data_IF_643541889808
#
_entry.id   IF_643541889808
#
_cell.length_a   1.000
_cell.length_b   1.000
_cell.length_c   1.000
_cell.angle_alpha   90.00
_cell.angle_beta   90.00
_cell.angle_gamma   90.00
#
_symmetry.space_group_name_H-M   'P 1'
#
loop_
_entity.id
_entity.type
_entity.pdbx_description
1 polymer ?
#
# COMPACT_ATOMS: atom_id res chain seq x y z
N UNK A 1 25.27 17.78 -18.00
CA UNK A 1 25.44 16.60 -17.30
C UNK A 1 26.13 15.66 -17.08
N UNK A 2 26.84 15.19 -16.74
CA UNK A 2 27.44 13.67 -17.63
C UNK A 2 26.98 12.09 -17.46
N UNK A 3 26.87 11.42 -18.23
CA UNK A 3 26.06 10.56 -18.34
C UNK A 3 25.85 9.72 -16.94
N UNK A 4 27.24 9.44 -16.55
CA UNK A 4 27.13 8.43 -15.20
C UNK A 4 26.15 9.66 -13.98
N UNK A 5 26.32 10.22 -14.07
CA UNK A 5 25.45 11.29 -13.04
C UNK A 5 24.17 10.83 -13.55
N UNK A 6 23.70 11.01 -14.36
CA UNK A 6 22.55 11.02 -14.55
C UNK A 6 22.39 9.77 -13.90
N UNK A 7 22.96 8.72 -14.74
CA UNK A 7 22.84 7.48 -14.44
C UNK A 7 22.48 7.22 -13.02
N UNK A 8 23.59 7.71 -11.82
CA UNK A 8 23.62 7.95 -10.35
C UNK A 8 22.25 8.22 -9.88
N UNK A 9 21.93 9.65 -10.34
CA UNK A 9 20.56 10.04 -10.03
C UNK A 9 19.47 8.93 -9.95
N UNK A 10 19.36 8.74 -11.30
CA UNK A 10 17.95 7.66 -11.53
C UNK A 10 17.77 6.43 -10.62
N UNK A 11 19.53 5.74 -10.38
CA UNK A 11 19.81 4.42 -9.53
C UNK A 11 18.37 4.59 -8.51
N UNK A 12 18.67 5.57 -7.63
CA UNK A 12 17.82 4.96 -6.44
C UNK A 12 16.10 5.31 -6.48
N UNK A 13 15.45 5.89 -7.58
CA UNK A 13 14.41 5.62 -8.45
C UNK A 13 13.68 4.76 -8.58
N UNK A 14 14.88 3.94 -9.34
CA UNK A 14 14.08 2.61 -10.15
C UNK A 14 14.51 1.31 -9.12
N UNK A 15 15.34 1.32 -8.03
CA UNK A 15 14.99 0.95 -6.74
C UNK A 15 14.17 1.05 -5.97
N UNK A 16 13.94 2.18 -5.62
CA UNK A 16 12.23 2.40 -4.95
C UNK A 16 10.74 1.91 -5.65
N UNK A 17 11.25 2.48 -7.12
CA UNK A 17 9.94 1.33 -7.74
C UNK A 17 10.15 0.18 -7.62
N UNK A 18 11.11 -0.80 -7.82
CA UNK A 18 11.29 -2.33 -8.14
C UNK A 18 10.92 -2.58 -6.33
N UNK A 19 11.22 -2.04 -5.20
CA UNK A 19 10.54 -2.47 -3.80
C UNK A 19 9.17 -1.71 -4.31
N UNK A 20 8.73 -0.85 -4.49
CA UNK A 20 7.41 -0.44 -4.48
C UNK A 20 6.32 -1.99 -4.85
N UNK A 21 7.09 -2.03 -6.41
CA UNK A 21 6.77 -3.62 -7.04
C UNK A 21 6.04 -4.88 -6.28
N UNK A 22 7.49 -4.51 -5.74
CA UNK A 22 7.78 -5.98 -4.72
C UNK A 22 6.82 -5.82 -3.50
N UNK A 23 6.65 -4.94 -3.20
CA UNK A 23 5.34 -4.50 -2.00
C UNK A 23 4.08 -4.96 -2.35
N UNK A 24 3.83 -4.52 -3.33
CA UNK A 24 2.65 -4.91 -4.16
C UNK A 24 2.24 -6.25 -4.58
N UNK A 25 2.73 -6.90 -4.80
CA UNK A 25 3.52 -8.63 -4.95
C UNK A 25 3.64 -9.09 -3.83
N UNK A 26 3.60 -9.00 -3.03
CA UNK A 26 3.80 -9.29 -1.42
C UNK A 26 2.45 -9.86 -1.08
N UNK A 27 2.01 -8.35 -1.17
CA UNK A 27 0.36 -8.30 -0.96
C UNK A 27 -0.63 -9.55 -1.53
N UNK A 28 -0.11 -9.63 -2.94
CA UNK A 28 -1.40 -10.24 -3.32
C UNK A 28 -0.38 -11.78 -2.95
N UNK A 29 0.59 -11.88 -2.93
CA UNK A 29 0.74 -13.83 -2.31
C UNK A 29 -0.02 -13.89 -1.52
N UNK A 30 -0.07 -12.80 -0.25
CA UNK A 30 -0.46 -13.10 0.95
C UNK A 30 -2.19 -13.17 0.76
N UNK A 31 -2.80 -12.30 0.14
CA UNK A 31 -4.31 -12.54 0.21
C UNK A 31 -4.48 -13.64 -0.48
N UNK A 32 -3.51 -14.25 -1.60
CA UNK A 32 -3.59 -15.93 -2.06
C UNK A 32 -3.60 -16.71 -1.40
N UNK A 33 -2.75 -16.77 -0.36
CA UNK A 33 -2.67 -17.77 0.58
C UNK A 33 -1.10 -18.29 -0.46
N UNK A 34 -0.10 -18.19 -0.96
CA UNK A 34 0.49 -18.46 -1.89
C UNK A 34 1.85 -18.90 -1.20
N UNK A 35 2.68 -20.56 -1.43
CA UNK A 35 3.26 -21.08 -0.63
C UNK A 35 4.79 -19.94 -0.79
N UNK A 36 5.88 -19.48 0.65
CA UNK A 36 6.30 -18.77 1.06
C UNK A 36 6.08 -17.01 0.97
N UNK A 37 4.54 -16.86 1.31
CA UNK A 37 3.99 -15.67 0.93
C UNK A 37 4.49 -14.50 2.00
N UNK A 38 4.67 -14.78 3.34
CA UNK A 38 5.00 -14.60 4.55
C UNK A 38 6.74 -13.76 3.99
N UNK A 39 7.55 -15.48 4.10
CA UNK A 39 9.24 -14.97 3.72
C UNK A 39 9.00 -13.84 2.43
N UNK A 40 8.49 -13.85 1.64
CA UNK A 40 8.42 -12.34 0.46
C UNK A 40 8.44 -11.41 1.06
N UNK A 41 6.70 -11.34 1.73
CA UNK A 41 6.92 -10.31 2.42
C UNK A 41 7.99 -9.47 3.57
N UNK A 42 8.16 -10.60 4.10
CA UNK A 42 9.42 -9.84 5.28
C UNK A 42 10.76 -9.30 4.16
N UNK A 43 11.05 -9.82 2.88
CA UNK A 43 11.89 -9.78 2.44
C UNK A 43 11.52 -8.32 1.76
N UNK A 44 10.50 -8.07 1.81
CA UNK A 44 10.47 -6.44 0.72
C UNK A 44 10.10 -5.53 1.67
N UNK A 45 9.86 -6.21 3.25
CA UNK A 45 10.03 -4.88 4.00
C UNK A 45 11.11 -4.81 4.52
N UNK A 46 12.31 -5.42 4.63
CA UNK A 46 13.85 -5.71 4.92
C UNK A 46 13.79 -4.59 3.95
N UNK A 47 13.83 -5.05 2.84
CA UNK A 47 14.62 -4.30 1.76
C UNK A 47 13.84 -2.87 1.90
N UNK A 48 12.57 -2.65 1.58
CA UNK A 48 11.88 -0.76 1.80
C UNK A 48 12.79 -0.34 2.84
N UNK A 49 12.77 -1.21 4.25
CA UNK A 49 13.36 -0.32 5.61
C UNK A 49 14.97 0.32 5.25
N UNK A 50 15.57 -0.78 4.40
CA UNK A 50 17.38 -0.63 4.55
C UNK A 50 17.27 0.81 3.59
N UNK A 51 16.52 0.75 1.98
CA UNK A 51 16.58 1.88 1.19
C UNK A 51 15.93 3.09 1.50
N UNK A 52 14.72 2.82 2.47
CA UNK A 52 13.91 4.04 2.60
C UNK A 52 14.93 4.68 3.86
N UNK A 53 15.37 3.90 4.61
CA UNK A 53 16.40 4.63 5.44
C UNK A 53 17.60 5.41 5.31
N UNK A 54 18.47 4.63 4.08
CA UNK A 54 19.08 5.22 3.80
C UNK A 54 18.70 6.72 2.93
N UNK A 55 17.79 6.80 2.24
CA UNK A 55 16.96 7.80 1.68
C UNK A 55 16.34 8.93 3.16
N UNK A 56 15.99 8.33 3.98
CA UNK A 56 15.41 9.01 5.02
C UNK A 56 16.66 10.28 6.01
N UNK A 57 17.92 9.18 6.04
CA UNK A 57 19.30 9.55 6.21
C UNK A 57 19.84 10.89 5.55
N UNK A 58 19.61 10.54 3.82
CA UNK A 58 20.12 10.98 3.05
C UNK A 58 19.48 12.80 3.10
N UNK A 59 18.27 12.39 2.65
CA UNK A 59 17.25 13.74 2.97
C UNK A 59 17.67 14.42 3.92
N UNK A 60 17.73 13.84 5.48
CA UNK A 60 18.09 14.54 6.53
C UNK A 60 19.53 15.14 6.51
N UNK A 61 20.52 14.51 5.91
CA UNK A 61 21.49 15.35 5.75
C UNK A 61 21.66 16.45 4.81
N UNK A 62 20.61 16.40 3.80
CA UNK A 62 20.97 17.37 2.38
C UNK A 62 20.04 18.34 2.74
N UNK A 63 18.98 18.23 3.09
CA UNK A 63 17.69 19.19 3.27
C UNK A 63 16.76 19.36 4.95
N UNK A 64 17.96 18.61 5.69
CA UNK A 64 17.14 19.40 7.17
C UNK A 64 15.79 18.48 7.63
N UNK A 65 15.26 17.72 6.15
CA UNK A 65 14.05 16.99 6.42
C UNK A 65 13.92 15.55 5.55
N UNK A 66 13.57 14.60 6.59
CA UNK A 66 13.29 13.56 5.34
C UNK A 66 11.55 13.54 5.36
N UNK A 67 10.29 14.32 5.60
CA UNK A 67 9.31 13.70 5.36
C UNK A 67 9.09 13.83 3.90
N UNK A 68 8.49 12.74 3.22
CA UNK A 68 7.23 12.41 4.13
C UNK A 68 7.98 10.31 4.38
N UNK A 69 8.99 10.70 4.10
CA UNK A 69 9.79 9.53 4.05
C UNK A 69 10.01 8.94 5.32
N UNK A 70 10.10 9.27 6.49
CA UNK A 70 9.99 9.02 7.69
C UNK A 70 8.60 8.41 8.16
N UNK A 71 7.60 8.69 7.43
CA UNK A 71 6.38 8.22 7.59
C UNK A 71 6.02 6.80 7.18
N UNK A 72 6.92 6.45 5.94
CA UNK A 72 6.90 5.25 5.50
C UNK A 72 7.84 4.29 5.87
N UNK A 73 9.00 4.73 6.11
CA UNK A 73 10.13 3.81 7.35
C UNK A 73 9.59 3.81 8.22
N UNK A 74 8.65 3.99 9.56
CA UNK A 74 8.04 3.94 10.71
C UNK A 74 7.19 3.07 10.21
N UNK A 75 5.68 3.75 9.36
CA UNK A 75 4.86 2.65 9.37
C UNK A 75 5.53 1.08 8.62
N UNK A 76 6.26 0.71 8.27
CA UNK A 76 6.60 -0.34 7.53
C UNK A 76 7.70 -0.80 9.19
N UNK A 77 8.19 -0.12 9.88
CA UNK A 77 9.03 -0.41 11.05
C UNK A 77 7.76 -1.33 12.20
N UNK A 78 6.45 -1.04 12.24
CA UNK A 78 5.90 -1.29 12.60
C UNK A 78 5.09 -2.51 11.78
N UNK A 79 4.37 -2.36 10.68
CA UNK A 79 4.39 -3.92 10.07
C UNK A 79 5.16 -4.85 10.22
N UNK A 80 6.91 -4.79 10.14
CA UNK A 80 7.40 -5.53 10.36
C UNK A 80 7.62 -5.99 11.54
N UNK A 81 7.17 -5.39 12.94
CA UNK A 81 7.08 -6.06 14.28
C UNK A 81 5.82 -6.43 14.34
N UNK A 82 4.93 -6.13 13.57
CA UNK A 82 3.47 -6.96 13.76
C UNK A 82 3.63 -8.51 12.93
N UNK A 83 4.31 -8.56 11.74
CA UNK A 83 4.53 -9.96 11.17
C UNK A 83 5.32 -10.43 11.94
N UNK A 84 6.71 -10.06 12.19
CA UNK A 84 7.45 -11.02 13.53
C UNK A 84 6.72 -11.64 14.96
N UNK A 85 5.67 -10.72 15.27
CA UNK A 85 5.21 -10.94 16.30
C UNK A 85 3.97 -12.67 15.83
N UNK A 86 3.84 -12.53 14.68
CA UNK A 86 2.85 -13.73 14.02
C UNK A 86 3.57 -14.81 14.12
N UNK A 87 5.19 -14.80 14.45
CA UNK A 87 6.26 -15.86 14.12
C UNK A 87 6.12 -16.46 15.80
N UNK A 88 5.68 -16.00 16.76
CA UNK A 88 5.99 -15.88 18.48
C UNK A 88 4.81 -17.44 18.45
N UNK A 89 5.63 -18.75 19.13
CA UNK A 89 4.76 -19.54 19.45
C UNK A 89 3.65 -19.08 20.65
N UNK A 90 2.62 -19.05 20.34
CA UNK A 90 1.63 -18.64 21.45
C UNK A 90 0.78 -17.70 20.84
N UNK A 91 1.79 -16.69 20.26
CA UNK A 91 0.88 -15.52 20.03
C UNK A 91 0.12 -15.62 18.78
N UNK A 92 -1.11 -14.99 18.56
CA UNK A 92 -1.56 -15.63 17.44
C UNK A 92 -1.77 -16.61 16.71
N UNK A 93 -2.41 -17.89 17.92
CA UNK A 93 -2.31 -19.64 16.89
C UNK A 93 -2.69 -19.35 16.01
N UNK A 94 -3.02 -19.74 14.74
CA UNK A 94 -3.97 -20.23 13.95
C UNK A 94 -3.97 -19.13 12.38
N UNK A 95 -2.89 -18.27 12.50
CA UNK A 95 -3.00 -17.49 11.21
C UNK A 95 -1.64 -18.32 10.87
N UNK A 96 -2.19 -19.37 9.33
CA UNK A 96 -1.78 -19.60 8.26
C UNK A 96 -1.79 -18.59 7.29
N UNK A 97 -0.33 -18.28 6.97
CA UNK A 97 -0.38 -17.07 5.82
C UNK A 97 0.09 -18.23 4.11
N UNK A 98 -0.21 -19.55 4.80
CA UNK A 98 -0.58 -20.26 2.81
C UNK A 98 -1.25 -20.80 2.98
N UNK A 99 -2.58 -19.86 3.63
CA UNK A 99 -4.01 -20.40 3.49
C UNK A 99 -4.49 -18.88 2.47
N UNK A 100 -5.59 -18.99 1.44
CA UNK A 100 -6.53 -17.81 1.01
C UNK A 100 -6.61 -16.99 1.99
N UNK A 101 -6.91 -15.93 2.38
CA UNK A 101 -7.14 -14.55 3.52
C UNK A 101 -8.94 -14.92 3.47
N UNK A 102 -9.49 -15.35 4.58
CA UNK A 102 -10.58 -15.14 4.59
C UNK A 102 -12.18 -15.66 3.41
N UNK A 103 -13.08 -14.99 4.05
CA UNK A 103 -13.85 -15.94 2.23
C UNK A 103 -13.27 -14.21 1.37
N UNK A 104 -14.69 -14.33 0.16
CA UNK A 104 -14.12 -13.58 -1.08
C UNK A 104 -14.54 -12.26 -0.14
N UNK A 105 -15.74 -12.13 0.68
CA UNK A 105 -16.00 -10.87 1.48
C UNK A 105 -15.11 -9.96 1.84
N UNK A 106 -14.59 -10.57 3.21
CA UNK A 106 -13.23 -10.30 3.36
C UNK A 106 -12.22 -9.72 2.48
N UNK A 107 -11.92 -10.24 1.54
CA UNK A 107 -10.72 -9.63 0.69
C UNK A 107 -11.54 -8.51 0.02
N UNK A 108 -12.84 -8.50 -0.89
CA UNK A 108 -13.25 -7.35 -1.17
C UNK A 108 -13.50 -6.29 -0.25
N UNK A 109 -13.72 -6.52 1.02
CA UNK A 109 -13.86 -5.36 1.96
C UNK A 109 -12.05 -4.67 2.51
N UNK A 110 -11.67 -5.30 2.39
CA UNK A 110 -9.90 -5.22 2.89
C UNK A 110 -9.52 -4.53 1.94
N UNK A 111 -9.80 -4.41 0.12
CA UNK A 111 -9.66 -4.15 -0.96
C UNK A 111 -10.21 -2.90 -1.13
N UNK A 112 -11.62 -2.72 -0.78
CA UNK A 112 -12.50 -1.24 -0.56
C UNK A 112 -12.02 -0.29 0.16
N UNK A 113 -11.44 -0.79 1.26
CA UNK A 113 -10.67 0.12 2.54
C UNK A 113 -9.00 0.50 1.87
N UNK A 114 -8.55 -0.29 1.35
CA UNK A 114 -7.21 0.24 1.10
C UNK A 114 -7.29 1.34 -0.29
N UNK A 115 -8.29 0.87 -1.03
CA UNK A 115 -8.80 2.19 -2.36
C UNK A 115 -8.98 3.04 -1.49
N UNK A 116 -10.16 3.48 -1.34
CA UNK A 116 -10.62 4.50 -0.39
C UNK A 116 -9.52 5.20 0.87
N UNK A 117 -8.40 4.42 1.63
CA UNK A 117 -7.37 5.27 2.10
C UNK A 117 -6.58 5.63 1.15
N UNK A 118 -6.06 4.84 -0.06
CA UNK A 118 -5.03 5.41 -1.25
C UNK A 118 -5.78 6.71 -1.77
N UNK A 119 -6.77 6.59 -2.12
CA UNK A 119 -8.27 7.90 -2.73
C UNK A 119 -7.39 9.04 -1.80
N UNK A 120 -8.02 8.83 -0.85
CA UNK A 120 -7.59 10.05 0.43
C UNK A 120 -6.83 10.94 0.72
N UNK A 121 -5.20 9.79 0.89
CA UNK A 121 -3.91 9.98 0.51
C UNK A 121 -3.81 11.33 -0.85
N UNK A 122 -3.90 10.33 -2.22
CA UNK A 122 -4.01 11.04 -3.24
C UNK A 122 -4.34 12.21 -3.32
N UNK A 123 -6.06 12.40 -2.27
CA UNK A 123 -6.50 13.88 -2.35
C UNK A 123 -5.86 15.07 -1.82
N UNK A 124 -5.18 14.22 -0.42
CA UNK A 124 -4.41 15.03 0.30
C UNK A 124 -2.51 15.27 0.15
N UNK A 125 -2.13 14.90 -0.75
CA UNK A 125 -1.21 14.33 -1.01
C UNK A 125 0.00 16.11 -1.26
N UNK A 126 -0.44 16.96 -1.70
CA UNK A 126 -0.32 18.50 -2.17
C UNK A 126 0.12 19.54 -0.69
N UNK A 127 -0.63 18.72 0.49
CA UNK A 127 -0.41 19.10 2.04
C UNK A 127 0.99 18.49 2.50
N UNK A 128 0.89 17.62 2.42
CA UNK A 128 1.86 16.36 2.85
C UNK A 128 3.07 16.48 1.82
N UNK A 129 3.39 16.92 1.08
CA UNK A 129 4.28 16.94 -0.07
C UNK A 129 4.97 18.66 -0.30
N UNK A 130 4.25 19.43 0.63
CA UNK A 130 4.52 20.50 0.44
C UNK A 130 5.79 20.99 1.15
N UNK A 131 6.35 20.61 2.11
CA UNK A 131 7.32 21.03 2.74
C UNK A 131 8.56 20.88 2.10
N UNK A 132 8.66 19.38 1.19
CA UNK A 132 9.90 19.29 0.78
C UNK A 132 9.58 19.05 -0.95
N UNK A 133 8.70 19.76 -1.96
CA UNK A 133 8.48 19.54 -2.73
C UNK A 133 8.21 21.27 -3.08
N UNK A 134 8.55 22.40 -1.98
CA UNK A 134 8.06 23.27 -2.63
C UNK A 134 9.55 24.16 -3.08
N UNK A 135 9.97 24.27 -3.95
CA UNK A 135 11.08 25.19 -4.55
C UNK A 135 10.84 26.59 -5.59
N UNK A 136 11.60 27.20 -4.97
CA UNK A 136 11.72 28.91 -5.20
C UNK A 136 10.11 29.42 -5.13
N UNK A 137 9.53 28.67 -3.58
CA UNK A 137 8.28 29.68 -3.68
C UNK A 137 6.93 28.56 -3.98
N UNK A 138 7.57 28.07 -5.10
CA UNK A 138 6.18 26.75 -5.93
C UNK A 138 6.14 25.40 -4.89
N UNK A 139 5.32 25.21 -4.85
CA UNK A 139 4.63 23.99 -4.35
C UNK A 139 4.79 22.97 -5.95
N UNK A 140 5.27 22.00 -6.18
CA UNK A 140 5.40 21.05 -6.95
C UNK A 140 4.32 19.85 -7.19
N UNK A 141 3.96 19.70 -5.93
CA UNK A 141 2.79 18.79 -5.62
C UNK A 141 1.60 19.46 -5.86
N UNK A 142 1.06 20.60 -5.93
CA UNK A 142 0.02 21.44 -6.29
C UNK A 142 0.10 21.67 -7.55
N UNK A 143 0.41 21.70 -7.97
CA UNK A 143 0.88 21.96 -9.92
C UNK A 143 0.14 20.39 -10.54
N UNK A 144 0.41 19.16 -9.55
CA UNK A 144 -0.40 17.91 -10.39
C UNK A 144 -2.06 18.24 -9.38
N UNK A 145 -2.57 18.81 -8.65
CA UNK A 145 -3.94 19.03 -7.75
C UNK A 145 -4.70 18.52 -9.04
N UNK A 146 -4.94 19.06 -9.91
CA UNK A 146 -6.35 18.19 -10.51
C UNK A 146 -6.18 16.73 -11.21
N UNK A 147 -4.66 16.17 -11.36
CA UNK A 147 -4.37 14.75 -11.70
C UNK A 147 -4.42 13.79 -10.20
N UNK A 148 -4.10 14.32 -9.35
CA UNK A 148 -4.20 13.58 -8.03
C UNK A 148 -6.10 13.90 -7.30
N UNK A 149 -6.38 14.93 -7.50
CA UNK A 149 -7.98 14.75 -7.44
C UNK A 149 -8.65 13.66 -8.08
N UNK A 150 -8.28 14.05 -9.50
CA UNK A 150 -8.99 13.06 -10.66
C UNK A 150 -8.44 11.43 -9.80
N UNK A 151 -7.70 11.30 -9.35
CA UNK A 151 -7.14 10.02 -9.09
C UNK A 151 -7.67 9.15 -7.70
N UNK A 152 -8.28 10.55 -6.93
CA UNK A 152 -8.09 9.87 -5.51
C UNK A 152 -9.56 9.79 -5.70
N UNK A 153 -10.38 10.72 -5.97
CA UNK A 153 -11.92 10.76 -6.50
C UNK A 153 -12.08 9.11 -6.73
N UNK A 154 -11.98 8.88 -8.15
CA UNK A 154 -11.34 7.83 -8.68
C UNK A 154 -11.23 6.16 -7.64
N UNK A 155 -10.05 6.61 -7.26
CA UNK A 155 -10.10 5.15 -5.92
C UNK A 155 -10.93 5.33 -4.86
N UNK A 156 -11.65 6.54 -4.69
CA UNK A 156 -12.62 6.42 -3.54
C UNK A 156 -13.73 5.90 -3.55
N UNK A 157 -13.92 6.38 -5.34
CA UNK A 157 -15.07 5.76 -5.58
C UNK A 157 -15.44 3.95 -6.29
N UNK A 158 -13.96 3.73 -6.77
CA UNK A 158 -13.55 2.42 -6.39
C UNK A 158 -14.07 1.35 -5.23
N UNK A 159 -13.72 2.64 -4.66
CA UNK A 159 -13.53 1.44 -2.91
C UNK A 159 -14.72 1.47 -2.61
N UNK A 160 -15.86 2.45 -2.69
CA UNK A 160 -17.10 2.34 -2.16
C UNK A 160 -18.15 1.61 -3.30
N UNK A 161 -17.83 1.26 -4.49
CA UNK A 161 -18.63 0.25 -5.13
C UNK A 161 -17.91 -1.22 -5.01
N UNK A 162 -16.78 -1.13 -4.49
CA UNK A 162 -16.23 -2.46 -4.06
C UNK A 162 -16.84 -2.57 -2.65
N UNK A 163 -17.31 -2.19 -2.12
CA UNK A 163 -17.68 -2.25 -0.75
C UNK A 163 -19.15 -2.59 -0.64
N UNK A 164 -20.24 -1.98 -1.61
CA UNK A 164 -21.54 -2.04 -2.09
C UNK A 164 -21.46 -3.33 -2.48
N UNK A 165 -21.24 -3.31 -3.63
CA UNK A 165 -20.68 -5.60 -4.46
C UNK A 165 -20.57 -6.01 -2.97
N UNK A 166 -19.44 -5.63 -2.15
CA UNK A 166 -19.02 -6.86 -1.33
C UNK A 166 -20.61 -7.15 -0.13
N UNK A 167 -21.19 -5.96 0.19
CA UNK A 167 -22.69 -6.24 1.01
C UNK A 167 -23.63 -6.81 0.01
N UNK A 168 -23.86 -7.14 -1.48
CA UNK A 168 -24.96 -7.49 -1.82
C UNK A 168 -24.79 -9.23 -1.58
N UNK A 169 -26.07 -9.65 -1.27
CA UNK A 169 -26.38 -11.35 -1.19
C UNK A 169 -25.97 -11.92 -2.80
N UNK A 170 -25.20 -12.92 -2.37
CA UNK A 170 -24.68 -13.96 -3.90
C UNK A 170 -25.78 -13.91 -4.79
N UNK A 171 -25.96 -14.26 -5.97
CA UNK A 171 -27.29 -14.53 -6.95
C UNK A 171 -27.69 -15.70 -6.46
N UNK A 172 -27.24 -16.76 -6.01
CA UNK A 172 -27.16 -17.90 -5.73
C UNK A 172 -27.83 -18.44 -4.78
N UNK A 173 -27.95 -17.53 -3.78
CA UNK A 173 -28.21 -16.84 -2.26
C UNK A 173 -29.91 -16.47 -2.61
N UNK A 174 -30.30 -15.67 -3.98
CA UNK A 174 -31.60 -14.99 -4.32
C UNK A 174 -32.28 -16.12 -4.75
N UNK A 175 -31.90 -17.12 -5.93
CA UNK A 175 -32.04 -18.07 -6.61
C UNK A 175 -32.74 -19.28 -5.36
N UNK A 176 -32.00 -19.55 -4.50
CA UNK A 176 -32.54 -20.90 -3.25
C UNK A 176 -33.78 -20.38 -2.42
N UNK A 177 -33.27 -18.93 -2.08
CA UNK A 177 -34.67 -17.99 -1.43
C UNK A 177 -36.24 -18.25 -2.01
N UNK A 178 -36.02 -18.00 -3.66
CA UNK A 178 -36.98 -17.88 -4.25
C UNK A 178 -37.86 -19.72 -4.35
N UNK A 179 -36.54 -20.37 -5.20
CA UNK A 179 -37.30 -21.82 -4.98
C UNK A 179 -37.67 -21.91 -3.56
N UNK A 180 -37.80 -21.59 -2.48
CA UNK A 180 -37.96 -22.36 -1.26
C UNK A 180 -39.23 -21.40 -1.56
N UNK A 181 -39.75 -20.36 -1.60
CA UNK A 181 -41.47 -19.53 -1.42
C UNK A 181 -42.36 -19.91 -2.46
N UNK A 182 -41.93 -20.69 -3.34
CA UNK A 182 -42.52 -21.17 -4.79
C UNK A 182 -43.10 -22.58 -3.98
N UNK A 183 -42.68 -23.39 -3.17
CA UNK A 183 -43.17 -25.06 -2.94
C UNK A 183 -44.57 -24.20 -1.71
#
# INVERSE_FOLDING_TARGET
MNLLAGFLALLPILVTLAIGVMGVRAIVLLVQGKKNAYRYSLIAMILGLVVGGIHMAVSRALRGSSMPVDAVVYTTVLTLVVFLLFRIPGFLQGVDFEKPAGDKKTGKNAAAIALAATGLLALTIQFLMAPTHTIGGVNYADVWHATFTVIGAGLILAGAVTAIYSSLPSPYVIQTKLADTAK
#
